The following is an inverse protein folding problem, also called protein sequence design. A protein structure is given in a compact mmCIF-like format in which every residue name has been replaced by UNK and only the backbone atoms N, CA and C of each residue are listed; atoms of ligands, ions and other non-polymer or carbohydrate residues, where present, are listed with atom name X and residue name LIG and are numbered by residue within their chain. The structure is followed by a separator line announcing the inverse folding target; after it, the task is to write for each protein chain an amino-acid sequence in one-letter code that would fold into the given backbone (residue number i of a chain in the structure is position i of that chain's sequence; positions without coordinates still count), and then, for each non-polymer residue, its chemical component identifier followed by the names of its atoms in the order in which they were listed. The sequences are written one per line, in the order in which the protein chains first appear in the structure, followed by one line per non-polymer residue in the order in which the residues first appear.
data_IF_734384682510
#
_entry.id   IF_734384682510
#
_cell.length_a   1.000
_cell.length_b   1.000
_cell.length_c   1.000
_cell.angle_alpha   90.00
_cell.angle_beta   90.00
_cell.angle_gamma   90.00
#
_symmetry.space_group_name_H-M   'P 1'
#
loop_
_entity.id
_entity.type
_entity.pdbx_description
1 polymer ?
#
# COMPACT_ATOMS: atom_id res chain seq x y z
N UNK A 1 -13.56 -28.21 -49.70
CA UNK A 1 -12.67 -27.76 -49.01
C UNK A 1 -11.84 -27.12 -48.79
N UNK A 2 -10.75 -26.64 -49.72
CA UNK A 2 -9.53 -25.98 -49.87
C UNK A 2 -9.93 -24.44 -49.21
N UNK A 3 -10.86 -24.24 -50.07
CA UNK A 3 -11.58 -22.55 -49.67
C UNK A 3 -11.65 -22.75 -48.37
N UNK A 4 -13.00 -23.45 -47.38
CA UNK A 4 -13.08 -23.72 -45.97
C UNK A 4 -11.86 -23.64 -45.13
N UNK A 5 -11.12 -24.31 -45.66
CA UNK A 5 -9.43 -24.99 -44.93
C UNK A 5 -8.53 -23.36 -44.71
N UNK A 6 -8.80 -22.55 -45.95
CA UNK A 6 -8.11 -21.54 -46.27
C UNK A 6 -8.66 -20.65 -45.25
N UNK A 7 -9.94 -20.14 -44.99
CA UNK A 7 -10.53 -19.21 -43.94
C UNK A 7 -10.40 -19.35 -42.81
N UNK A 8 -10.52 -20.73 -42.45
CA UNK A 8 -10.74 -20.89 -40.77
C UNK A 8 -8.80 -20.64 -40.60
N UNK A 9 -7.94 -20.97 -41.31
CA UNK A 9 -6.65 -20.45 -41.20
C UNK A 9 -6.54 -19.50 -40.94
N UNK A 10 -6.69 -18.96 -41.84
CA UNK A 10 -6.59 -16.84 -41.99
C UNK A 10 -7.41 -16.65 -40.33
N UNK A 11 -8.71 -16.94 -39.79
CA UNK A 11 -9.24 -16.42 -38.99
C UNK A 11 -8.18 -16.96 -37.79
N UNK A 12 -7.58 -18.09 -37.76
CA UNK A 12 -6.84 -18.39 -36.44
C UNK A 12 -5.68 -17.35 -36.44
N UNK A 13 -4.56 -17.11 -37.77
CA UNK A 13 -4.02 -16.38 -38.02
C UNK A 13 -4.54 -14.89 -37.29
N UNK A 14 -5.45 -14.54 -37.52
CA UNK A 14 -5.72 -12.51 -37.20
C UNK A 14 -6.60 -13.00 -35.32
N UNK A 15 -6.72 -13.76 -34.98
CA UNK A 15 -7.05 -14.43 -33.70
C UNK A 15 -5.50 -14.03 -32.81
N UNK A 16 -4.52 -14.73 -33.25
CA UNK A 16 -3.51 -14.98 -32.70
C UNK A 16 -2.30 -13.42 -32.67
N UNK A 17 -2.44 -12.77 -34.02
CA UNK A 17 -2.16 -11.39 -34.23
C UNK A 17 -3.06 -10.60 -33.40
N UNK A 18 -4.25 -10.46 -33.38
CA UNK A 18 -5.31 -9.53 -32.26
C UNK A 18 -4.91 -9.99 -30.50
N UNK A 19 -4.91 -11.27 -30.06
CA UNK A 19 -4.20 -11.14 -28.80
C UNK A 19 -2.75 -10.74 -28.57
N UNK A 20 -2.02 -11.19 -29.31
CA UNK A 20 -0.40 -10.58 -29.14
C UNK A 20 -0.48 -9.03 -29.10
N UNK A 21 -1.38 -8.34 -29.77
CA UNK A 21 -1.22 -6.96 -29.55
C UNK A 21 -1.96 -6.16 -28.88
N UNK A 22 -2.60 -6.99 -28.27
CA UNK A 22 -3.32 -6.65 -27.06
C UNK A 22 -2.60 -6.95 -25.68
N UNK A 23 -1.84 -8.08 -25.50
CA UNK A 23 -0.83 -8.67 -24.72
C UNK A 23 0.13 -7.62 -24.59
N UNK A 24 0.54 -7.25 -26.12
CA UNK A 24 1.81 -6.16 -25.74
C UNK A 24 0.98 -4.76 -25.30
N UNK A 25 -0.35 -4.90 -25.91
CA UNK A 25 -0.55 -3.27 -25.38
C UNK A 25 -0.81 -3.08 -23.50
N UNK A 26 -1.15 -3.99 -23.13
CA UNK A 26 -1.25 -4.24 -22.12
C UNK A 26 0.54 -4.28 -21.25
N UNK A 27 1.52 -4.66 -21.88
CA UNK A 27 2.97 -4.60 -20.94
C UNK A 27 3.05 -3.38 -21.01
N UNK A 28 3.03 -3.10 -22.17
CA UNK A 28 3.70 -1.00 -22.44
C UNK A 28 2.92 -0.02 -21.59
N UNK A 29 1.70 -0.44 -21.10
CA UNK A 29 0.35 -0.22 -19.82
C UNK A 29 0.97 -0.56 -19.01
N UNK A 30 1.09 -1.40 -18.45
CA UNK A 30 2.09 -1.71 -17.23
C UNK A 30 3.48 -1.13 -16.52
N UNK A 31 4.34 -0.90 -17.93
CA UNK A 31 5.43 -0.38 -17.68
C UNK A 31 5.32 1.21 -17.52
N UNK A 32 4.39 1.53 -17.90
CA UNK A 32 4.07 3.12 -18.04
C UNK A 32 3.73 3.70 -16.77
N UNK A 33 2.51 2.86 -16.40
CA UNK A 33 2.25 2.84 -15.08
C UNK A 33 3.02 2.69 -14.01
N UNK A 34 3.85 1.64 -13.74
CA UNK A 34 4.72 1.42 -12.59
C UNK A 34 5.96 2.97 -12.61
N UNK A 35 6.20 3.25 -13.91
CA UNK A 35 6.88 4.36 -14.40
C UNK A 35 6.37 5.53 -13.99
N UNK A 36 5.11 5.88 -13.81
CA UNK A 36 4.47 6.94 -13.24
C UNK A 36 4.67 6.89 -11.71
N UNK A 37 4.14 5.54 -11.16
CA UNK A 37 4.22 5.47 -9.83
C UNK A 37 5.56 5.66 -8.73
N UNK A 38 6.27 5.25 -9.45
CA UNK A 38 7.94 5.77 -9.34
C UNK A 38 8.41 7.00 -9.06
N UNK A 39 7.48 7.50 -10.26
CA UNK A 39 8.24 8.96 -10.24
C UNK A 39 7.63 9.68 -9.20
N UNK A 40 5.93 9.75 -9.10
CA UNK A 40 5.22 10.29 -7.77
C UNK A 40 6.00 10.15 -6.63
N UNK A 41 6.50 8.58 -5.78
CA UNK A 41 7.03 8.49 -4.98
C UNK A 41 8.02 9.42 -5.02
N UNK A 42 9.26 9.44 -5.44
CA UNK A 42 10.57 10.04 -5.66
C UNK A 42 9.99 11.69 -5.42
N UNK A 43 9.22 12.15 -6.05
CA UNK A 43 8.59 13.72 -5.41
C UNK A 43 8.14 13.89 -4.21
N UNK A 44 7.61 13.36 -3.93
CA UNK A 44 6.71 12.52 -2.61
C UNK A 44 8.51 12.64 -1.63
N UNK A 45 9.21 11.88 -1.50
CA UNK A 45 10.54 11.65 -0.90
C UNK A 45 11.36 13.26 -0.96
N UNK A 46 11.41 13.63 -1.96
CA UNK A 46 12.19 14.81 -2.64
C UNK A 46 11.42 16.15 -1.64
N UNK A 47 10.14 16.30 -1.82
CA UNK A 47 9.60 17.26 -0.50
C UNK A 47 9.13 16.66 0.53
N UNK A 48 9.93 15.53 1.45
CA UNK A 48 9.76 15.62 2.65
C UNK A 48 11.04 16.11 2.73
N UNK A 49 11.79 15.29 1.55
CA UNK A 49 13.70 16.24 2.33
C UNK A 49 13.69 17.45 2.49
N UNK A 50 12.87 18.33 1.49
CA UNK A 50 13.05 19.86 1.65
C UNK A 50 12.40 20.36 2.60
N UNK A 51 11.23 19.46 3.68
CA UNK A 51 10.54 19.81 3.97
C UNK A 51 11.51 19.61 5.48
N UNK A 52 11.79 18.88 5.71
CA UNK A 52 12.57 18.74 7.10
C UNK A 52 13.95 19.72 7.40
N UNK A 53 14.70 19.53 5.63
CA UNK A 53 15.68 20.23 5.62
C UNK A 53 15.36 22.18 6.58
N UNK A 54 14.13 22.42 5.69
CA UNK A 54 13.56 23.54 5.90
C UNK A 54 13.14 23.48 7.40
N UNK A 55 12.50 22.29 8.13
CA UNK A 55 12.70 22.62 9.60
C UNK A 55 13.84 22.58 10.36
N UNK A 56 15.03 22.01 9.85
CA UNK A 56 15.75 22.07 10.74
C UNK A 56 16.70 23.48 10.68
N UNK A 57 16.42 24.55 9.47
CA UNK A 57 17.13 25.43 9.29
C UNK A 57 16.23 26.49 10.46
N UNK A 58 14.86 26.29 10.21
CA UNK A 58 13.87 27.15 11.19
C UNK A 58 14.35 26.95 13.16
N UNK A 59 14.72 25.24 13.29
CA UNK A 59 15.04 24.85 14.59
C UNK A 59 16.40 25.55 14.72
N UNK A 60 17.77 25.94 14.22
CA UNK A 60 18.88 26.47 14.46
C UNK A 60 18.29 27.23 14.48
N UNK A 61 17.64 28.30 13.79
CA UNK A 61 17.72 29.83 14.21
C UNK A 61 16.64 30.21 15.62
N UNK A 62 16.13 29.55 15.74
CA UNK A 62 15.01 29.43 17.20
C UNK A 62 16.03 29.03 18.40
N UNK A 63 17.08 28.32 18.06
CA UNK A 63 17.97 28.05 19.48
C UNK A 63 18.79 28.91 19.43
N UNK A 64 19.52 29.14 18.17
CA UNK A 64 20.47 31.14 18.39
C UNK A 64 19.73 31.86 19.01
N UNK A 65 18.68 32.55 18.47
CA UNK A 65 18.04 33.44 19.21
C UNK A 65 17.33 33.32 20.83
N UNK A 66 17.06 31.84 21.07
CA UNK A 66 16.56 31.72 22.42
C UNK A 66 18.15 31.88 23.50
N UNK A 67 19.47 31.87 22.42
CA UNK A 67 20.95 32.00 23.33
C UNK A 67 20.87 33.23 23.43
N UNK A 68 21.04 33.97 22.46
CA UNK A 68 20.67 35.41 22.25
C UNK A 68 20.29 36.15 23.29
N UNK A 69 18.76 35.77 23.28
CA UNK A 69 18.19 36.29 24.45
C UNK A 69 18.39 35.89 25.95
N UNK A 70 19.16 34.71 26.28
CA UNK A 70 19.30 34.77 27.67
C UNK A 70 20.72 35.40 27.87
N UNK A 71 21.42 35.16 26.49
CA UNK A 71 22.82 35.83 26.92
C UNK A 71 22.59 37.59 27.45
N UNK A 72 22.02 38.28 26.51
CA UNK A 72 21.03 39.70 26.60
C UNK A 72 20.76 39.83 28.49
N UNK A 73 19.77 39.02 28.88
CA UNK A 73 19.71 38.80 29.89
C UNK A 73 19.71 38.83 30.85
N UNK A 74 20.73 37.55 31.03
CA UNK A 74 22.40 37.59 31.59
C UNK A 74 22.75 38.85 31.96
N UNK A 75 23.67 39.84 31.15
CA UNK A 75 23.87 40.75 30.96
C UNK A 75 23.60 42.15 31.39
N UNK A 76 22.05 41.97 31.27
CA UNK A 76 21.34 42.62 32.00
C UNK A 76 21.33 42.74 33.71
N UNK A 77 20.81 41.75 33.78
CA UNK A 77 20.60 41.13 35.42
C UNK A 77 21.80 41.61 35.68
N UNK A 78 22.93 41.24 35.44
CA UNK A 78 23.84 41.93 36.05
C UNK A 78 24.33 43.32 36.16
N UNK A 79 24.01 43.74 35.55
CA UNK A 79 23.70 45.13 35.50
C UNK A 79 23.28 45.72 36.34
N UNK A 80 21.91 45.38 36.82
CA UNK A 80 20.85 45.72 37.64
C UNK A 80 21.73 45.38 39.04
N UNK A 81 22.13 44.36 39.31
CA UNK A 81 22.47 43.84 40.32
C UNK A 81 23.77 44.70 40.99
N UNK A 82 24.67 45.41 39.79
CA UNK A 82 25.87 45.93 40.49
C UNK A 82 25.02 47.28 40.51
N UNK A 83 24.26 47.79 39.65
CA UNK A 83 23.32 48.93 39.87
C UNK A 83 23.25 49.34 41.12
N UNK A 84 22.33 48.66 41.96
CA UNK A 84 21.74 48.11 43.01
C UNK A 84 22.94 48.33 44.10
N UNK A 85 24.00 47.33 43.98
CA UNK A 85 24.90 47.64 44.87
C UNK A 85 26.23 48.64 45.04
N UNK A 86 26.20 49.20 44.02
CA UNK A 86 26.92 50.77 43.95
C UNK A 86 25.72 51.77 44.46
N UNK A 87 24.54 51.72 44.66
CA UNK A 87 24.03 52.71 45.13
C UNK A 87 23.92 52.66 46.74
N UNK A 88 23.77 51.27 47.09
CA UNK A 88 24.10 50.56 48.65
C UNK A 88 25.09 51.33 49.18
N UNK A 89 26.19 51.04 48.57
CA UNK A 89 27.79 51.47 49.04
C UNK A 89 28.13 52.84 48.83
N UNK A 90 27.40 53.49 47.99
CA UNK A 90 27.00 54.95 48.16
C UNK A 90 26.36 55.51 49.50
N UNK A 91 25.39 54.92 49.61
CA UNK A 91 24.25 55.77 50.72
C UNK A 91 25.14 54.82 52.44
N UNK A 92 25.56 53.37 51.97
CA UNK A 92 26.60 53.30 53.28
C UNK A 92 27.83 54.26 53.69
N UNK A 93 28.82 54.99 52.52
CA UNK A 93 29.65 55.86 52.76
C UNK A 93 28.76 57.07 53.01
N UNK A 94 27.88 57.14 52.55
CA UNK A 94 27.08 58.38 52.99
C UNK A 94 26.62 58.78 54.37
N UNK A 95 26.16 57.52 54.46
CA UNK A 95 25.74 57.20 56.40
C UNK A 95 26.79 57.73 57.12
N UNK A 96 27.48 56.40 56.92
CA UNK A 96 29.21 56.36 57.05
C UNK A 96 29.56 57.62 57.56
N UNK A 97 29.51 58.41 56.91
CA UNK A 97 30.33 59.91 56.73
C UNK A 97 29.71 60.79 57.83
N UNK A 98 28.30 60.25 57.76
CA UNK A 98 27.22 61.46 58.48
C UNK A 98 27.59 61.06 59.92
N UNK A 99 27.64 59.89 60.22
CA UNK A 99 27.85 59.24 61.76
C UNK A 99 29.14 59.64 62.23
N UNK A 100 30.22 59.44 61.33
CA UNK A 100 31.33 60.11 61.47
C UNK A 100 31.44 61.32 62.30
N UNK A 101 31.01 62.43 61.65
CA UNK A 101 30.78 63.85 62.26
C UNK A 101 30.31 63.92 63.30
N UNK A 102 29.02 63.38 63.52
CA UNK A 102 28.16 63.18 64.85
C UNK A 102 28.72 62.61 65.62
N UNK A 103 29.52 61.86 65.61
CA UNK A 103 30.49 61.00 66.87
C UNK A 103 31.86 61.61 66.77
N UNK A 104 32.77 62.43 65.89
CA UNK A 104 33.51 63.77 66.29
C UNK A 104 33.14 64.53 67.23
N UNK A 105 31.89 65.09 66.72
CA UNK A 105 31.79 66.25 67.75
C UNK A 105 31.06 65.97 69.19
N UNK A 106 30.57 65.29 69.21
CA UNK A 106 30.06 64.26 70.24
C UNK A 106 31.59 64.16 71.51
N UNK A 107 32.64 63.50 70.54
CA UNK A 107 33.69 62.90 71.10
C UNK A 107 34.40 64.80 71.41
N UNK A 108 34.47 65.73 70.58
CA UNK A 108 34.74 66.91 71.14
C UNK A 108 34.01 67.67 71.96
N UNK A 109 32.95 67.26 72.28
CA UNK A 109 32.05 68.09 72.92
C UNK A 109 32.32 67.40 74.92
N UNK A 110 32.09 65.87 75.00
CA UNK A 110 33.09 65.30 75.60
C UNK A 110 34.42 65.72 76.86
N UNK A 111 35.15 65.93 75.27
CA UNK A 111 36.61 66.15 76.17
C UNK A 111 36.67 67.77 75.92
N UNK A 112 35.89 68.55 75.97
CA UNK A 112 36.17 69.99 76.38
C UNK A 112 35.26 69.92 77.72
N UNK A 113 35.00 69.19 78.30
CA UNK A 113 33.73 69.63 79.71
C UNK A 113 34.91 68.64 80.27
N UNK A 114 35.67 67.85 80.32
CA UNK A 114 36.27 67.18 81.38
C UNK A 114 37.71 68.04 81.50
N UNK A 115 38.11 68.52 83.09
CA UNK A 115 38.63 69.33 83.30
C UNK A 115 40.23 68.73 83.56
N UNK A 116 40.05 67.57 83.67
CA UNK A 116 41.24 67.05 84.65
C UNK A 116 42.25 66.17 83.41
N UNK A 117 41.91 66.63 82.23
CA UNK A 117 42.37 65.54 81.08
C UNK A 117 43.85 66.64 80.64
N UNK A 118 45.40 66.00 80.46
CA UNK A 118 45.98 67.16 79.58
C UNK A 118 45.76 67.04 78.30
N UNK A 119 45.54 68.75 77.78
CA UNK A 119 45.57 68.68 76.43
C UNK A 119 46.44 67.57 75.43
N UNK A 120 47.08 67.25 75.64
CA UNK A 120 48.25 66.14 74.59
C UNK A 120 47.62 64.72 74.97
N UNK A 121 47.38 64.10 75.40
CA UNK A 121 46.35 63.25 75.90
C UNK A 121 45.24 62.99 75.39
N UNK A 122 43.92 64.14 75.46
CA UNK A 122 42.85 64.29 74.78
C UNK A 122 42.91 64.54 73.55
N UNK A 123 43.95 64.90 72.52
CA UNK A 123 44.08 64.90 71.68
C UNK A 123 44.75 63.20 70.71
N UNK A 124 45.32 62.93 72.15
CA UNK A 124 45.95 61.37 71.28
C UNK A 124 44.70 60.66 71.07
N UNK A 125 43.61 60.52 72.08
CA UNK A 125 42.77 59.70 72.37
C UNK A 125 41.57 59.95 71.17
N UNK A 126 41.63 61.21 70.96
CA UNK A 126 40.38 62.07 69.43
C UNK A 126 40.84 61.12 68.17
N UNK A 127 42.48 61.46 68.47
CA UNK A 127 43.13 60.51 67.13
C UNK A 127 43.13 59.43 66.82
N UNK A 128 43.27 58.56 67.84
CA UNK A 128 42.96 57.04 68.62
C UNK A 128 41.50 56.88 68.32
N UNK A 129 40.46 57.54 68.69
CA UNK A 129 39.01 57.08 68.27
C UNK A 129 38.76 57.55 66.62
N UNK A 130 39.10 58.34 66.02
CA UNK A 130 39.37 58.65 64.77
C UNK A 130 39.96 57.22 63.66
N UNK A 131 40.61 57.24 64.07
CA UNK A 131 41.60 56.02 63.56
C UNK A 131 40.93 54.53 63.70
N UNK A 132 40.20 54.35 64.84
CA UNK A 132 39.44 53.40 65.42
C UNK A 132 37.91 53.32 64.32
N UNK A 133 37.36 54.68 64.06
CA UNK A 133 36.12 54.70 63.72
C UNK A 133 36.30 54.32 61.77
N UNK A 134 37.62 54.93 61.44
CA UNK A 134 37.77 55.16 60.17
C UNK A 134 38.60 53.30 59.33
N UNK A 135 38.86 52.76 60.85
CA UNK A 135 39.25 50.85 60.59
C UNK A 135 37.55 50.37 60.62
N UNK A 136 37.29 50.57 61.83
CA UNK A 136 35.65 49.79 61.54
C UNK A 136 35.07 50.22 60.41
N UNK A 137 35.12 51.40 59.50
CA UNK A 137 34.44 51.94 58.07
C UNK A 137 34.56 50.83 57.16
N UNK A 138 36.13 50.88 57.02
CA UNK A 138 37.15 50.07 56.08
C UNK A 138 36.36 48.82 56.41
N UNK A 139 36.55 47.90 57.43
CA UNK A 139 36.41 46.97 57.72
C UNK A 139 34.63 46.26 57.21
N UNK A 140 33.54 47.12 57.98
CA UNK A 140 32.42 46.97 57.13
C UNK A 140 32.14 47.24 55.81
N UNK A 141 32.64 47.91 54.96
CA UNK A 141 32.65 48.53 53.76
C UNK A 141 33.40 47.09 53.17
N UNK A 142 34.30 46.56 53.26
CA UNK A 142 34.80 45.15 52.82
C UNK A 142 33.93 44.15 53.61
N UNK A 143 33.20 43.94 54.49
CA UNK A 143 32.17 43.35 54.59
C UNK A 143 30.98 43.19 54.11
N UNK A 144 30.88 44.32 53.42
CA UNK A 144 29.24 44.75 52.27
C UNK A 144 29.83 44.69 50.66
N UNK A 145 31.08 44.71 51.02
CA UNK A 145 31.56 44.38 49.05
C UNK A 145 31.61 43.31 49.07
N UNK A 146 31.97 42.40 49.94
CA UNK A 146 32.04 40.74 50.26
C UNK A 146 31.01 40.10 49.93
N UNK A 147 29.60 40.61 50.75
CA UNK A 147 28.17 39.94 50.61
C UNK A 147 27.73 40.60 49.21
N UNK A 148 28.19 41.55 48.59
CA UNK A 148 27.58 41.77 47.57
C UNK A 148 27.99 41.08 46.40
N UNK A 149 29.42 40.68 46.69
CA UNK A 149 30.48 39.58 45.43
C UNK A 149 29.52 38.51 45.90
N UNK A 150 29.10 38.19 47.03
CA UNK A 150 28.70 36.45 46.68
C UNK A 150 27.23 36.48 46.55
N UNK A 151 26.50 37.75 46.60
CA UNK A 151 25.28 37.83 46.48
C UNK A 151 24.73 37.99 44.68
N UNK A 152 25.62 39.02 43.95
CA UNK A 152 26.21 38.59 42.42
C UNK A 152 26.44 37.16 42.05
N UNK A 153 27.29 36.66 42.94
CA UNK A 153 27.54 34.90 42.02
C UNK A 153 26.48 34.35 42.79
N UNK A 154 25.43 33.87 43.45
CA UNK A 154 24.72 33.34 43.71
C UNK A 154 23.19 33.65 42.70
N UNK A 155 23.19 35.06 42.57
CA UNK A 155 22.08 35.18 41.27
C UNK A 155 22.16 35.05 40.07
N UNK A 156 23.52 35.39 39.80
CA UNK A 156 24.01 35.30 38.14
C UNK A 156 24.03 33.21 38.18
N UNK A 157 24.09 32.47 39.40
CA UNK A 157 23.85 31.27 39.43
C UNK A 157 22.93 30.56 39.13
N UNK A 158 21.92 31.37 40.25
CA UNK A 158 20.50 30.98 39.49
C UNK A 158 20.08 30.99 38.80
N UNK A 159 19.95 32.28 37.55
CA UNK A 159 20.05 32.82 36.45
C UNK A 159 20.12 32.09 35.13
N UNK A 160 21.34 31.52 35.47
CA UNK A 160 22.17 30.04 34.39
C UNK A 160 21.08 29.13 34.49
N UNK A 161 21.13 28.88 35.53
CA UNK A 161 20.41 27.11 35.68
C UNK A 161 19.09 27.61 35.13
N UNK A 162 18.35 28.59 36.04
CA UNK A 162 16.97 28.97 34.81
C UNK A 162 16.95 28.63 33.74
N UNK A 163 17.92 29.56 32.43
CA UNK A 163 18.35 29.63 31.48
C UNK A 163 18.81 28.06 30.81
N UNK A 164 19.20 27.27 31.54
CA UNK A 164 19.70 26.06 31.06
C UNK A 164 18.28 24.96 30.90
N UNK A 165 17.55 25.05 32.17
CA UNK A 165 15.82 24.58 32.08
C UNK A 165 15.29 25.09 30.67
N UNK A 166 15.09 26.44 30.50
CA UNK A 166 14.01 26.87 29.53
C UNK A 166 14.90 26.80 28.68
N UNK A 167 16.33 26.42 27.99
CA UNK A 167 16.48 26.29 27.06
C UNK A 167 15.84 24.25 26.67
N UNK A 168 16.19 23.63 27.73
CA UNK A 168 15.86 22.37 27.37
C UNK A 168 14.19 22.10 27.24
N UNK A 169 13.38 22.91 27.36
CA UNK A 169 12.16 22.98 27.06
C UNK A 169 11.69 23.38 26.05
N UNK A 170 12.36 24.21 25.57
CA UNK A 170 12.99 24.56 23.92
C UNK A 170 13.20 23.80 23.14
N UNK A 171 14.42 22.94 23.34
CA UNK A 171 14.80 21.89 22.39
C UNK A 171 14.23 21.32 22.45
N UNK A 172 13.12 20.62 23.70
CA UNK A 172 12.44 19.60 23.41
C UNK A 172 11.46 19.70 23.10
N UNK A 173 10.67 21.03 22.73
CA UNK A 173 9.48 21.35 21.82
C UNK A 173 10.04 21.18 20.67
N UNK A 174 11.26 21.35 20.07
CA UNK A 174 11.62 21.24 18.76
C UNK A 174 11.97 19.99 18.24
N UNK A 175 12.40 19.22 19.14
CA UNK A 175 12.52 17.49 19.09
C UNK A 175 11.15 17.13 18.85
N UNK A 176 10.37 17.28 19.48
CA UNK A 176 8.57 16.89 19.54
C UNK A 176 8.06 17.87 17.96
N UNK A 177 8.25 18.95 17.43
CA UNK A 177 7.80 18.80 16.37
C UNK A 177 8.46 18.74 14.79
N UNK A 178 9.78 17.85 15.03
CA UNK A 178 10.53 17.26 14.40
C UNK A 178 9.97 16.13 13.95
N UNK A 179 10.12 15.06 14.89
CA UNK A 179 9.05 13.69 15.33
C UNK A 179 7.87 13.89 14.73
N UNK A 180 6.74 14.87 14.92
CA UNK A 180 5.50 15.02 14.74
C UNK A 180 5.34 14.99 13.12
N UNK A 181 6.27 15.78 12.37
CA UNK A 181 6.55 15.95 10.97
C UNK A 181 6.82 14.37 10.42
N UNK A 182 7.93 13.92 11.24
CA UNK A 182 8.28 13.18 10.40
C UNK A 182 7.40 11.74 10.23
N UNK A 183 6.52 11.44 11.46
CA UNK A 183 5.40 10.35 11.60
C UNK A 183 4.49 10.67 10.33
N UNK A 184 4.01 12.34 10.23
CA UNK A 184 3.18 12.74 9.46
C UNK A 184 3.71 12.29 7.58
N UNK A 185 5.09 12.74 7.57
CA UNK A 185 5.38 12.24 6.31
C UNK A 185 5.55 10.41 6.54
N UNK A 186 5.51 10.05 7.39
CA UNK A 186 5.67 8.49 7.02
C UNK A 186 4.49 7.75 7.02
N UNK A 187 3.04 8.42 7.23
CA UNK A 187 2.23 8.34 7.23
C UNK A 187 1.39 8.49 5.70
N UNK A 188 1.97 9.71 5.67
CA UNK A 188 1.48 10.07 4.47
C UNK A 188 2.65 8.81 2.91
N UNK A 189 3.87 8.85 2.91
CA UNK A 189 3.92 7.40 2.29
C UNK A 189 3.53 6.58 2.00
N UNK A 190 2.45 6.00 3.32
CA UNK A 190 1.92 4.73 3.69
C UNK A 190 0.70 5.10 2.81
N UNK A 191 0.17 5.87 3.06
CA UNK A 191 -1.09 6.26 2.09
C UNK A 191 -0.78 6.12 0.56
N UNK A 192 0.36 6.66 0.32
CA UNK A 192 0.19 6.94 -1.24
C UNK A 192 0.75 5.28 -1.55
N UNK A 193 1.46 4.56 -1.18
CA UNK A 193 1.85 3.17 -1.22
C UNK A 193 0.43 1.92 -1.25
N UNK A 194 -0.42 2.34 -0.32
CA UNK A 194 -2.16 1.89 -0.59
C UNK A 194 -2.35 2.31 -1.85
N UNK A 195 -2.59 3.42 -2.14
CA UNK A 195 -3.27 4.19 -3.13
C UNK A 195 -2.36 3.69 -4.97
N UNK A 196 -1.26 3.59 -4.54
CA UNK A 196 -0.36 2.61 -5.95
C UNK A 196 -0.95 1.45 -6.14
N UNK A 197 -1.05 0.26 -4.78
CA UNK A 197 -1.14 -0.66 -4.77
C UNK A 197 -2.54 -0.59 -5.60
N UNK A 198 -3.44 0.04 -5.12
CA UNK A 198 -5.27 0.21 -5.53
C UNK A 198 -4.94 0.35 -6.56
N UNK A 199 -4.38 1.43 -7.43
CA UNK A 199 -4.39 1.49 -8.85
C UNK A 199 -3.48 0.95 -9.68
N UNK A 200 -2.81 -0.16 -9.11
CA UNK A 200 -2.22 -1.38 -9.86
C UNK A 200 -2.97 -2.51 -10.18
N UNK A 201 -3.70 -2.85 -9.01
CA UNK A 201 -4.73 -3.42 -9.38
C UNK A 201 -5.85 -3.24 -9.76
N UNK A 202 -6.53 -2.11 -9.84
CA UNK A 202 -7.84 -1.99 -10.86
C UNK A 202 -7.11 -2.06 -12.61
N UNK A 203 -5.77 -1.67 -12.59
CA UNK A 203 -5.06 -1.90 -14.24
C UNK A 203 -5.21 -3.42 -14.51
N UNK A 204 -4.75 -4.35 -13.92
CA UNK A 204 -4.67 -5.59 -13.47
C UNK A 204 -6.06 -6.28 -13.70
N UNK A 205 -6.83 -5.92 -13.05
CA UNK A 205 -7.95 -6.33 -12.99
C UNK A 205 -8.48 -6.34 -14.53
N UNK A 206 -8.75 -4.57 -14.91
CA UNK A 206 -9.13 -4.35 -16.28
C UNK A 206 -8.18 -5.32 -17.49
N UNK A 207 -6.94 -5.23 -17.23
CA UNK A 207 -6.36 -5.97 -18.08
C UNK A 207 -6.87 -7.19 -18.71
N UNK A 208 -7.15 -7.84 -17.45
CA UNK A 208 -7.50 -9.49 -17.35
C UNK A 208 -8.87 -9.01 -18.26
N UNK A 209 -10.00 -8.45 -18.04
CA UNK A 209 -11.42 -8.58 -18.67
C UNK A 209 -10.62 -8.31 -19.27
N UNK A 210 -9.95 -7.35 -20.26
CA UNK A 210 -10.08 -6.89 -21.50
C UNK A 210 -9.25 -8.25 -22.64
N UNK A 211 -8.89 -9.31 -21.60
CA UNK A 211 -7.70 -10.05 -22.61
C UNK A 211 -9.30 -11.13 -22.61
N UNK A 212 -9.93 -11.83 -21.60
CA UNK A 212 -11.12 -12.28 -21.15
C UNK A 212 -11.84 -12.44 -22.29
N UNK A 213 -12.19 -11.19 -22.56
CA UNK A 213 -13.58 -10.46 -23.69
C UNK A 213 -13.30 -10.83 -24.87
N UNK A 214 -12.07 -10.12 -25.25
CA UNK A 214 -10.83 -10.84 -26.29
C UNK A 214 -11.12 -12.60 -26.57
N UNK A 215 -10.84 -13.37 -25.72
CA UNK A 215 -10.75 -14.89 -26.14
C UNK A 215 -11.98 -15.24 -26.02
N UNK A 216 -12.87 -14.52 -25.29
CA UNK A 216 -14.60 -15.27 -25.46
C UNK A 216 -15.26 -14.71 -27.16
N UNK A 217 -15.16 -13.34 -27.51
CA UNK A 217 -15.03 -13.20 -28.91
C UNK A 217 -14.92 -13.98 -29.70
N UNK A 218 -13.47 -14.20 -29.91
CA UNK A 218 -13.08 -14.88 -30.80
C UNK A 218 -13.42 -16.52 -30.91
N UNK A 219 -13.36 -16.94 -29.55
CA UNK A 219 -14.67 -18.43 -29.34
C UNK A 219 -15.96 -18.24 -29.89
N UNK A 220 -16.74 -17.31 -29.59
CA UNK A 220 -17.63 -17.53 -30.41
C UNK A 220 -17.89 -17.01 -31.73
N UNK A 221 -17.01 -16.16 -32.22
CA UNK A 221 -16.56 -16.25 -33.64
C UNK A 221 -16.00 -17.60 -34.51
N UNK A 222 -15.47 -18.33 -33.69
CA UNK A 222 -15.06 -19.72 -34.06
C UNK A 222 -16.38 -20.66 -34.24
N UNK A 223 -17.08 -20.44 -33.20
CA UNK A 223 -18.21 -21.74 -32.92
C UNK A 223 -19.41 -20.88 -34.08
N UNK A 224 -19.61 -19.52 -34.35
CA UNK A 224 -20.22 -19.57 -35.56
C UNK A 224 -19.58 -19.57 -36.97
N UNK A 225 -18.57 -19.63 -36.95
CA UNK A 225 -17.89 -20.09 -38.15
C UNK A 225 -18.18 -21.48 -38.88
N UNK A 226 -17.78 -22.83 -37.65
CA UNK A 226 -17.94 -23.94 -37.15
C UNK A 226 -19.70 -24.46 -37.68
N UNK A 227 -20.47 -23.66 -37.27
CA UNK A 227 -22.06 -23.91 -37.29
C UNK A 227 -22.56 -23.71 -38.87
N UNK A 228 -21.93 -22.04 -39.26
CA UNK A 228 -22.29 -21.95 -40.65
C UNK A 228 -21.81 -22.72 -41.47
N UNK A 229 -20.33 -23.72 -41.65
CA UNK A 229 -19.85 -24.87 -42.28
C UNK A 229 -20.50 -26.07 -42.14
N UNK A 230 -20.90 -25.99 -40.91
CA UNK A 230 -21.79 -27.43 -41.28
C UNK A 230 -22.82 -27.65 -41.79
N UNK A 231 -23.87 -26.33 -41.87
CA UNK A 231 -25.17 -25.82 -42.57
C UNK A 231 -24.88 -26.03 -43.97
N UNK A 232 -23.68 -25.76 -44.25
CA UNK A 232 -23.30 -25.67 -45.61
C UNK A 232 -23.32 -27.07 -46.17
N UNK A 233 -22.42 -27.70 -45.52
CA UNK A 233 -22.03 -29.27 -45.76
C UNK A 233 -23.62 -30.10 -45.59
N UNK A 234 -24.45 -29.95 -45.20
CA UNK A 234 -26.18 -30.50 -44.97
C UNK A 234 -26.37 -30.28 -46.21
N UNK A 235 -26.27 -28.81 -46.51
CA UNK A 235 -26.85 -28.67 -47.60
C UNK A 235 -26.44 -29.28 -49.07
N UNK A 236 -25.49 -29.58 -48.70
CA UNK A 236 -24.63 -29.88 -50.38
C UNK A 236 -24.94 -31.34 -50.29
N UNK A 237 -24.90 -31.79 -49.21
CA UNK A 237 -24.87 -33.59 -49.04
C UNK A 237 -26.66 -34.17 -49.41
N UNK A 238 -27.22 -32.95 -48.90
CA UNK A 238 -28.90 -32.97 -49.39
C UNK A 238 -29.16 -32.98 -50.73
N UNK A 239 -28.27 -32.06 -51.18
CA UNK A 239 -28.68 -31.30 -52.68
C UNK A 239 -28.01 -32.85 -53.70
N UNK A 240 -27.29 -33.19 -53.39
CA UNK A 240 -26.65 -34.73 -53.51
C UNK A 240 -27.40 -36.04 -53.97
N UNK A 241 -28.14 -35.94 -52.92
CA UNK A 241 -28.97 -36.55 -52.26
C UNK A 241 -30.33 -36.82 -53.40
N UNK A 242 -30.52 -35.68 -53.45
CA UNK A 242 -31.88 -35.10 -54.79
C UNK A 242 -31.60 -35.50 -55.84
N UNK A 243 -30.28 -35.36 -56.43
CA UNK A 243 -29.62 -35.32 -58.02
C UNK A 243 -29.48 -36.86 -58.05
N UNK A 244 -28.97 -37.65 -57.32
CA UNK A 244 -29.21 -39.10 -57.17
C UNK A 244 -30.68 -39.95 -57.27
N UNK A 245 -31.88 -39.13 -56.51
CA UNK A 245 -33.09 -39.64 -56.25
C UNK A 245 -33.42 -39.47 -58.09
N UNK A 246 -33.37 -37.64 -58.50
CA UNK A 246 -33.93 -37.77 -59.53
C UNK A 246 -33.41 -38.20 -60.93
N UNK A 247 -31.72 -38.68 -60.54
CA UNK A 247 -31.20 -39.85 -61.86
C UNK A 247 -32.02 -41.06 -61.41
N UNK A 248 -32.37 -41.67 -60.76
CA UNK A 248 -32.98 -43.03 -60.60
C UNK A 248 -34.27 -42.98 -61.11
N UNK A 249 -35.30 -42.12 -60.99
CA UNK A 249 -36.54 -42.18 -61.22
C UNK A 249 -36.25 -41.86 -62.73
N UNK A 250 -35.51 -41.55 -62.95
CA UNK A 250 -35.48 -40.78 -64.47
C UNK A 250 -34.73 -42.44 -65.34
N UNK A 251 -34.37 -43.29 -64.94
CA UNK A 251 -33.82 -44.58 -65.23
C UNK A 251 -34.65 -45.72 -65.08
N UNK A 252 -35.48 -45.66 -64.20
CA UNK A 252 -36.67 -46.55 -63.42
C UNK A 252 -37.29 -47.28 -64.90
N UNK A 253 -37.93 -46.32 -66.17
CA UNK A 253 -38.39 -47.52 -67.40
C UNK A 253 -37.82 -48.72 -67.93
N UNK A 254 -36.27 -49.01 -67.83
CA UNK A 254 -35.67 -49.84 -68.48
C UNK A 254 -35.51 -51.43 -68.35
N UNK A 255 -35.30 -51.62 -66.73
CA UNK A 255 -35.75 -52.92 -66.55
C UNK A 255 -35.93 -53.04 -65.21
N UNK A 256 -37.34 -53.87 -64.53
CA UNK A 256 -37.87 -53.54 -63.45
C UNK A 256 -36.84 -54.80 -62.57
N UNK A 257 -36.86 -55.91 -63.80
CA UNK A 257 -36.15 -57.18 -63.35
C UNK A 257 -34.57 -56.84 -62.54
N UNK A 258 -34.04 -56.53 -63.34
CA UNK A 258 -32.69 -56.17 -63.40
C UNK A 258 -32.39 -54.97 -62.22
N UNK A 259 -33.47 -53.86 -61.93
CA UNK A 259 -33.02 -53.29 -60.76
C UNK A 259 -33.89 -53.91 -59.70
N UNK A 260 -34.75 -54.81 -59.65
CA UNK A 260 -34.54 -55.40 -58.05
C UNK A 260 -33.67 -56.26 -57.55
N UNK A 261 -32.56 -56.26 -58.54
CA UNK A 261 -31.43 -57.09 -58.17
C UNK A 261 -30.50 -56.12 -57.30
N UNK A 262 -30.46 -54.80 -58.41
CA UNK A 262 -29.59 -53.77 -58.59
C UNK A 262 -29.95 -53.24 -56.72
N UNK A 263 -31.24 -52.85 -56.59
CA UNK A 263 -31.93 -52.12 -55.80
C UNK A 263 -31.71 -52.65 -54.45
N UNK A 264 -31.85 -54.54 -54.73
CA UNK A 264 -30.85 -54.87 -53.35
C UNK A 264 -29.53 -55.14 -52.91
N UNK A 265 -28.81 -54.76 -53.99
CA UNK A 265 -27.67 -54.47 -54.44
C UNK A 265 -27.09 -53.22 -53.22
N UNK A 266 -27.40 -51.95 -53.97
CA UNK A 266 -27.43 -50.38 -53.75
C UNK A 266 -27.59 -50.33 -52.20
N UNK A 267 -29.01 -51.23 -51.32
CA UNK A 267 -29.69 -50.94 -50.37
C UNK A 267 -28.75 -52.01 -49.24
N UNK A 268 -28.06 -52.80 -49.13
CA UNK A 268 -27.07 -53.32 -49.13
C UNK A 268 -25.28 -52.55 -48.76
N UNK A 269 -25.35 -51.77 -49.65
CA UNK A 269 -24.18 -51.48 -50.21
C UNK A 269 -24.49 -49.58 -49.04
N UNK A 270 -25.57 -49.43 -49.02
CA UNK A 270 -25.69 -48.04 -48.02
C UNK A 270 -26.33 -48.70 -46.43
N UNK A 271 -26.29 -49.69 -46.38
CA UNK A 271 -26.48 -50.42 -45.13
C UNK A 271 -24.95 -50.24 -44.32
N UNK A 272 -24.10 -51.10 -45.43
CA UNK A 272 -22.51 -51.16 -45.10
C UNK A 272 -21.88 -49.83 -44.94
N UNK A 273 -22.21 -48.95 -45.36
CA UNK A 273 -21.78 -47.22 -45.58
C UNK A 273 -22.17 -46.94 -44.20
N UNK A 274 -23.50 -46.87 -44.24
CA UNK A 274 -23.85 -46.64 -43.01
C UNK A 274 -23.49 -47.17 -41.33
N UNK A 275 -22.89 -48.43 -41.51
CA UNK A 275 -21.94 -49.16 -40.69
C UNK A 275 -20.65 -48.43 -40.50
N UNK A 276 -20.29 -48.37 -41.44
CA UNK A 276 -18.40 -47.83 -41.90
C UNK A 276 -18.90 -46.38 -41.18
N UNK A 277 -19.42 -45.50 -41.71
CA UNK A 277 -19.75 -44.18 -41.09
C UNK A 277 -20.09 -44.14 -39.47
N UNK A 278 -21.03 -45.03 -39.09
CA UNK A 278 -21.39 -45.34 -37.40
C UNK A 278 -19.87 -45.55 -37.06
N UNK A 279 -18.94 -46.35 -37.54
CA UNK A 279 -17.82 -47.32 -36.99
C UNK A 279 -17.05 -45.94 -36.80
N UNK A 280 -16.89 -44.97 -37.63
CA UNK A 280 -16.09 -43.80 -38.17
C UNK A 280 -16.48 -42.66 -37.12
N UNK A 281 -17.69 -42.48 -37.07
CA UNK A 281 -18.34 -41.37 -36.36
C UNK A 281 -18.29 -41.93 -34.87
N UNK A 282 -19.01 -43.28 -34.02
CA UNK A 282 -18.10 -43.86 -32.80
C UNK A 282 -16.90 -43.45 -32.39
N UNK A 283 -15.56 -44.03 -33.44
CA UNK A 283 -14.53 -43.12 -33.28
C UNK A 283 -13.66 -42.16 -32.97
N UNK A 284 -14.54 -41.10 -33.87
CA UNK A 284 -14.50 -39.48 -33.98
C UNK A 284 -15.07 -38.99 -32.27
N UNK A 285 -16.31 -39.85 -31.93
CA UNK A 285 -16.77 -39.29 -30.38
C UNK A 285 -15.82 -39.77 -29.28
N UNK A 286 -15.47 -41.12 -29.42
CA UNK A 286 -14.00 -41.65 -28.41
C UNK A 286 -13.08 -40.63 -27.95
N UNK A 287 -12.79 -40.00 -29.13
CA UNK A 287 -11.43 -39.11 -29.77
C UNK A 287 -11.68 -37.79 -28.80
N UNK A 288 -12.93 -37.39 -28.81
CA UNK A 288 -13.28 -36.17 -28.34
C UNK A 288 -13.84 -36.12 -27.05
N UNK A 289 -14.69 -36.98 -26.25
CA UNK A 289 -15.50 -37.05 -25.44
C UNK A 289 -14.48 -37.83 -24.23
N UNK A 290 -14.81 -37.02 -22.41
CA UNK A 290 -14.27 -37.70 -21.58
C UNK A 290 -14.83 -39.08 -21.27
N UNK A 291 -13.82 -39.41 -20.19
CA UNK A 291 -14.46 -41.03 -20.49
C UNK A 291 -15.49 -41.30 -19.75
N UNK A 292 -15.83 -40.40 -18.68
CA UNK A 292 -17.31 -40.43 -17.58
C UNK A 292 -18.56 -40.44 -18.52
N UNK A 293 -18.50 -39.75 -19.59
CA UNK A 293 -19.88 -39.22 -20.70
C UNK A 293 -19.88 -40.44 -22.16
N UNK A 294 -19.13 -40.86 -22.24
CA UNK A 294 -18.75 -41.78 -23.60
C UNK A 294 -19.60 -42.79 -23.44
N UNK A 295 -19.81 -44.07 -22.35
CA UNK A 295 -21.10 -44.77 -21.99
C UNK A 295 -22.38 -44.43 -22.40
N UNK A 296 -22.96 -43.36 -22.03
CA UNK A 296 -23.97 -43.29 -22.06
C UNK A 296 -24.66 -42.66 -23.48
N UNK A 297 -23.45 -41.89 -24.15
CA UNK A 297 -23.44 -41.44 -25.78
C UNK A 297 -23.18 -42.78 -27.07
N UNK A 298 -22.77 -44.01 -26.57
CA UNK A 298 -21.84 -44.91 -26.87
C UNK A 298 -23.17 -45.98 -27.28
N UNK A 299 -24.38 -45.81 -25.73
CA UNK A 299 -25.20 -46.87 -25.26
C UNK A 299 -26.34 -46.27 -26.40
N UNK A 300 -26.97 -44.83 -26.34
CA UNK A 300 -27.97 -44.17 -27.15
C UNK A 300 -27.50 -44.52 -28.76
N UNK A 301 -26.57 -43.91 -28.78
CA UNK A 301 -26.13 -43.96 -30.78
C UNK A 301 -26.24 -45.51 -31.19
N UNK A 302 -25.53 -46.73 -30.12
CA UNK A 302 -25.82 -48.02 -30.54
C UNK A 302 -27.26 -48.36 -30.69
N UNK A 303 -28.07 -47.75 -30.06
CA UNK A 303 -29.51 -48.08 -29.81
C UNK A 303 -30.66 -47.61 -31.05
N UNK A 304 -29.99 -46.23 -30.85
CA UNK A 304 -30.16 -45.49 -32.53
C UNK A 304 -30.18 -46.45 -34.08
N UNK A 305 -29.13 -46.37 -33.98
CA UNK A 305 -28.46 -47.48 -35.00
C UNK A 305 -29.64 -48.78 -35.35
N UNK A 306 -29.55 -49.21 -34.26
CA UNK A 306 -30.10 -49.97 -33.92
C UNK A 306 -31.43 -50.63 -34.94
N UNK A 307 -32.24 -49.34 -34.15
CA UNK A 307 -33.59 -49.10 -34.95
C UNK A 307 -33.84 -48.23 -35.71
N UNK A 308 -32.85 -47.76 -36.28
CA UNK A 308 -32.57 -47.58 -38.00
C UNK A 308 -32.37 -48.77 -38.88
N UNK A 309 -31.47 -49.49 -38.63
CA UNK A 309 -31.38 -51.27 -38.98
C UNK A 309 -32.23 -51.85 -39.20
N UNK A 310 -32.90 -51.73 -37.50
CA UNK A 310 -34.13 -52.61 -37.54
C UNK A 310 -35.14 -52.30 -38.52
N UNK A 311 -35.82 -51.07 -38.23
CA UNK A 311 -36.57 -50.03 -39.46
C UNK A 311 -36.37 -50.34 -40.32
N UNK A 312 -35.54 -49.97 -41.03
CA UNK A 312 -35.04 -50.55 -42.14
C UNK A 312 -34.80 -51.99 -43.27
N UNK A 313 -34.93 -52.62 -41.81
CA UNK A 313 -35.04 -54.82 -42.32
C UNK A 313 -36.63 -54.60 -42.53
N UNK A 314 -37.36 -54.15 -41.84
CA UNK A 314 -38.77 -54.18 -41.51
C UNK A 314 -39.32 -54.12 -43.01
N UNK A 315 -39.14 -52.74 -43.37
CA UNK A 315 -39.39 -51.77 -44.53
C UNK A 315 -39.09 -52.37 -45.93
N UNK A 316 -37.89 -52.76 -45.87
CA UNK A 316 -37.23 -53.80 -46.90
C UNK A 316 -37.96 -54.47 -47.20
N UNK A 317 -37.87 -55.63 -46.03
CA UNK A 317 -39.13 -56.70 -46.29
C UNK A 317 -39.90 -56.66 -47.16
N UNK A 318 -40.87 -55.60 -46.04
CA UNK A 318 -42.30 -55.64 -46.38
C UNK A 318 -42.19 -54.80 -47.95
N UNK A 319 -41.17 -54.01 -48.53
CA UNK A 319 -41.42 -53.60 -49.97
C UNK A 319 -40.88 -54.08 -50.73
N UNK A 320 -39.95 -55.79 -50.49
CA UNK A 320 -39.81 -56.60 -51.27
C UNK A 320 -41.08 -57.05 -51.78
N UNK A 321 -41.87 -57.78 -50.45
CA UNK A 321 -43.20 -58.07 -50.90
C UNK A 321 -44.44 -57.34 -51.07
N UNK A 322 -44.40 -56.42 -51.00
CA UNK A 322 -45.25 -55.53 -52.13
C UNK A 322 -44.36 -54.92 -53.73
N UNK A 323 -43.49 -55.13 -53.52
CA UNK A 323 -42.38 -54.66 -55.05
C UNK A 323 -43.18 -55.53 -56.18
N UNK A 324 -43.90 -56.71 -56.16
CA UNK A 324 -44.15 -57.71 -57.20
C UNK A 324 -45.32 -56.80 -57.46
N UNK A 325 -46.32 -56.58 -56.28
CA UNK A 325 -47.61 -55.91 -57.08
C UNK A 325 -47.94 -54.32 -57.69
N UNK A 326 -46.91 -53.95 -57.14
CA UNK A 326 -46.94 -52.54 -57.36
C UNK A 326 -45.68 -51.88 -57.74
N UNK A 327 -45.04 -52.11 -59.06
CA UNK A 327 -43.98 -51.25 -59.56
C UNK A 327 -43.51 -50.15 -59.02
N UNK A 328 -44.72 -49.08 -59.33
CA UNK A 328 -44.55 -47.45 -58.94
C UNK A 328 -44.09 -46.79 -57.90
N UNK A 329 -44.36 -47.90 -57.08
CA UNK A 329 -44.27 -47.17 -55.51
C UNK A 329 -43.58 -47.30 -55.04
N UNK A 330 -42.49 -48.43 -55.27
CA UNK A 330 -40.81 -48.92 -54.78
C UNK A 330 -40.14 -48.16 -54.15
N UNK A 331 -39.56 -47.30 -55.26
CA UNK A 331 -38.63 -46.46 -55.91
C UNK A 331 -38.98 -45.02 -54.86
N UNK A 332 -40.35 -44.37 -54.76
CA UNK A 332 -40.84 -43.37 -53.77
C UNK A 332 -40.14 -43.79 -52.19
N UNK A 333 -40.76 -44.89 -51.90
CA UNK A 333 -40.37 -45.03 -50.49
C UNK A 333 -39.40 -45.44 -50.27
N UNK A 334 -38.27 -45.84 -50.87
CA UNK A 334 -36.85 -46.04 -50.77
C UNK A 334 -36.00 -44.62 -50.98
N UNK A 335 -36.81 -44.50 -51.28
CA UNK A 335 -36.14 -42.69 -51.36
C UNK A 335 -36.48 -41.70 -49.92
N UNK A 336 -37.87 -41.57 -49.74
CA UNK A 336 -38.44 -41.18 -48.53
C UNK A 336 -37.33 -41.79 -47.11
N UNK A 337 -36.83 -43.04 -47.16
CA UNK A 337 -36.14 -43.74 -46.32
C UNK A 337 -34.93 -43.29 -46.19
N UNK A 338 -34.35 -43.42 -47.49
CA UNK A 338 -32.58 -42.46 -47.65
C UNK A 338 -32.88 -41.13 -47.00
N UNK A 339 -34.28 -40.30 -47.73
CA UNK A 339 -34.01 -38.89 -47.01
C UNK A 339 -34.03 -39.01 -45.63
N UNK A 340 -35.11 -39.90 -45.19
CA UNK A 340 -35.24 -39.58 -43.16
C UNK A 340 -33.41 -40.02 -42.90
N UNK A 341 -33.07 -41.29 -43.47
CA UNK A 341 -31.37 -41.61 -43.16
C UNK A 341 -30.60 -40.49 -42.60
N UNK A 342 -30.21 -39.79 -44.08
CA UNK A 342 -29.74 -38.46 -44.03
C UNK A 342 -29.98 -37.76 -43.30
N UNK A 343 -31.83 -37.41 -43.29
CA UNK A 343 -31.74 -35.87 -42.29
C UNK A 343 -31.05 -36.25 -40.51
N UNK A 344 -31.62 -37.56 -40.17
CA UNK A 344 -31.32 -37.88 -39.00
C UNK A 344 -29.73 -38.39 -38.64
N UNK A 345 -28.99 -38.83 -39.53
CA UNK A 345 -27.84 -38.53 -39.26
C UNK A 345 -26.52 -37.05 -39.18
N UNK A 346 -27.70 -35.86 -40.28
CA UNK A 346 -27.33 -34.86 -40.13
C UNK A 346 -27.57 -33.95 -38.93
N UNK A 347 -28.62 -34.32 -38.49
CA UNK A 347 -29.15 -33.74 -37.28
C UNK A 347 -28.26 -34.77 -36.28
N UNK A 348 -27.58 -35.46 -35.33
CA UNK A 348 -26.91 -36.33 -34.93
C UNK A 348 -25.35 -35.51 -34.85
N UNK A 349 -24.76 -35.05 -36.58
CA UNK A 349 -23.76 -34.34 -36.30
C UNK A 349 -23.64 -33.08 -35.86
N UNK A 350 -25.08 -31.83 -35.77
CA UNK A 350 -25.27 -30.55 -35.65
C UNK A 350 -24.81 -31.02 -33.91
N UNK A 351 -25.78 -31.80 -33.46
CA UNK A 351 -26.29 -32.17 -31.82
C UNK A 351 -24.36 -32.33 -31.41
N UNK A 352 -23.48 -33.35 -31.75
CA UNK A 352 -21.96 -33.04 -31.88
C UNK A 352 -21.70 -31.75 -31.97
N UNK A 353 -21.57 -31.03 -32.54
CA UNK A 353 -20.94 -29.91 -32.41
C UNK A 353 -21.29 -28.94 -31.77
N UNK A 354 -23.11 -28.85 -31.06
CA UNK A 354 -23.74 -28.06 -30.07
C UNK A 354 -22.72 -28.54 -28.68
N UNK A 355 -22.41 -29.86 -28.63
CA UNK A 355 -22.22 -30.68 -27.62
C UNK A 355 -20.52 -30.03 -27.31
N UNK A 356 -19.52 -30.26 -28.48
CA UNK A 356 -18.23 -29.89 -28.34
C UNK A 356 -18.00 -28.27 -27.88
N UNK A 357 -18.80 -27.35 -29.11
CA UNK A 357 -18.87 -25.95 -28.41
C UNK A 357 -19.43 -25.74 -27.08
N UNK A 358 -20.63 -26.35 -26.32
CA UNK A 358 -20.94 -26.09 -24.76
C UNK A 358 -19.49 -26.80 -24.30
N UNK A 359 -18.52 -27.80 -24.40
CA UNK A 359 -17.68 -27.96 -23.47
C UNK A 359 -16.81 -26.79 -23.78
N UNK A 360 -15.99 -26.53 -24.99
CA UNK A 360 -14.81 -25.25 -24.94
C UNK A 360 -15.48 -24.08 -24.05
N UNK A 361 -17.01 -23.59 -24.08
CA UNK A 361 -17.62 -22.79 -23.22
C UNK A 361 -17.39 -22.78 -21.52
N UNK A 362 -17.72 -23.94 -21.32
CA UNK A 362 -17.19 -24.62 -20.08
C UNK A 362 -15.67 -24.45 -19.91
N UNK A 363 -15.09 -25.01 -20.46
CA UNK A 363 -13.14 -25.31 -20.11
C UNK A 363 -12.57 -23.54 -20.34
N UNK A 364 -13.37 -22.79 -21.11
CA UNK A 364 -12.64 -21.57 -21.16
C UNK A 364 -13.54 -20.86 -19.59
N UNK A 365 -14.51 -20.86 -19.38
CA UNK A 365 -15.19 -20.52 -18.26
C UNK A 365 -14.49 -20.91 -16.88
N UNK A 366 -13.74 -21.96 -16.93
CA UNK A 366 -12.97 -22.67 -15.59
C UNK A 366 -11.59 -22.31 -15.82
N UNK A 367 -11.43 -21.79 -17.10
CA UNK A 367 -10.07 -21.36 -16.54
C UNK A 367 -9.95 -19.33 -16.90
N UNK A 368 -10.65 -19.31 -16.91
CA UNK A 368 -11.36 -17.55 -16.87
C UNK A 368 -11.57 -17.19 -15.57
N UNK A 369 -11.82 -18.12 -14.40
CA UNK A 369 -12.53 -18.29 -13.20
C UNK A 369 -10.92 -18.96 -12.27
N UNK A 370 -9.98 -19.92 -12.78
CA UNK A 370 -8.37 -19.73 -12.40
C UNK A 370 -7.88 -18.72 -12.35
N UNK A 371 -7.62 -17.93 -13.61
CA UNK A 371 -6.74 -17.24 -13.64
C UNK A 371 -7.23 -15.74 -13.55
N UNK A 372 -8.40 -16.00 -12.73
CA UNK A 372 -9.26 -14.84 -11.89
C UNK A 372 -8.76 -14.78 -10.34
N UNK A 373 -8.34 -16.30 -9.85
CA UNK A 373 -8.59 -16.99 -8.39
C UNK A 373 -6.74 -16.14 -8.49
N UNK A 374 -6.04 -16.51 -9.26
CA UNK A 374 -4.96 -16.15 -9.31
C UNK A 374 -4.10 -14.64 -9.14
N UNK A 375 -4.68 -14.22 -9.90
CA UNK A 375 -4.57 -12.85 -9.88
C UNK A 375 -5.19 -12.14 -8.62
N UNK A 376 -6.35 -12.67 -7.95
CA UNK A 376 -6.70 -12.52 -6.82
C UNK A 376 -5.64 -12.49 -5.73
N UNK A 377 -5.39 -14.21 -5.51
CA UNK A 377 -4.05 -14.51 -4.69
C UNK A 377 -2.88 -13.91 -4.73
N UNK A 378 -2.33 -13.22 -5.70
CA UNK A 378 -1.23 -12.18 -5.98
C UNK A 378 -1.18 -11.35 -5.43
N UNK A 379 -2.65 -9.82 -5.68
CA UNK A 379 -2.95 -9.03 -5.27
C UNK A 379 -2.76 -8.80 -3.79
N UNK A 380 -3.96 -10.10 -3.13
CA UNK A 380 -3.73 -10.31 -1.64
C UNK A 380 -2.55 -10.25 -0.80
N UNK A 381 -1.47 -11.56 -1.58
CA UNK A 381 -0.04 -11.10 -0.73
C UNK A 381 0.73 -10.13 -1.27
N UNK A 382 0.55 -9.55 -2.12
CA UNK A 382 1.11 -8.30 -2.05
C UNK A 382 1.08 -7.03 -1.32
N UNK A 383 -0.77 -7.05 -1.12
CA UNK A 383 -1.34 -6.02 -0.22
C UNK A 383 -0.54 -6.41 1.50
N UNK A 384 -0.69 -8.46 1.81
CA UNK A 384 -0.08 -8.06 3.16
C UNK A 384 2.02 -8.16 3.09
N UNK A 385 1.99 -7.99 2.32
CA UNK A 385 3.72 -8.02 2.33
C UNK A 385 3.76 -6.17 2.78
N UNK A 386 2.88 -5.12 1.97
CA UNK A 386 3.03 -4.21 1.91
C UNK A 386 2.65 -3.64 3.34
N UNK A 387 1.31 -4.47 3.77
CA UNK A 387 0.93 -4.55 5.12
C UNK A 387 1.97 -4.44 6.03
N UNK A 388 2.67 -5.43 6.04
CA UNK A 388 3.50 -5.95 6.78
C UNK A 388 5.12 -4.87 6.99
N UNK A 389 5.37 -4.75 5.35
CA UNK A 389 6.25 -3.51 5.42
C UNK A 389 5.99 -2.03 6.31
N UNK A 390 4.84 -1.89 5.94
CA UNK A 390 4.56 -0.38 7.14
C UNK A 390 4.10 -0.91 8.92
N UNK A 391 4.07 -1.79 8.48
CA UNK A 391 4.01 -1.95 10.14
C UNK A 391 5.58 -2.14 11.00
N UNK A 392 6.23 -2.89 10.39
CA UNK A 392 7.79 -2.57 10.46
C UNK A 392 8.33 -1.09 10.49
N UNK A 393 7.84 -0.47 9.49
CA UNK A 393 8.84 0.68 9.01
C UNK A 393 8.05 1.93 10.80
N UNK A 394 6.47 1.62 10.86
CA UNK A 394 6.03 1.81 11.84
C UNK A 394 6.32 1.81 13.49
N UNK A 395 7.11 0.48 13.47
CA UNK A 395 7.57 -0.04 14.56
C UNK A 395 8.98 0.63 14.70
N UNK A 396 9.98 0.50 13.77
CA UNK A 396 11.57 0.75 13.41
C UNK A 396 11.27 2.41 13.99
N UNK A 397 10.12 3.10 13.49
CA UNK A 397 10.18 4.88 13.68
C UNK A 397 10.01 4.89 15.26
N UNK A 398 8.73 4.32 15.52
CA UNK A 398 8.73 4.53 17.13
C UNK A 398 9.89 4.13 18.10
N UNK A 399 10.55 2.77 17.69
CA UNK A 399 11.48 2.63 18.40
C UNK A 399 12.85 3.93 18.40
N UNK A 400 12.60 4.37 17.05
CA UNK A 400 13.72 5.51 17.02
C UNK A 400 13.59 6.92 17.50
N UNK A 401 12.02 6.93 17.69
CA UNK A 401 11.49 8.27 18.26
C UNK A 401 11.84 8.15 20.21
N UNK A 402 11.45 6.88 20.58
CA UNK A 402 11.80 6.83 22.49
C UNK A 402 13.37 6.96 22.20
N UNK A 403 14.36 6.64 21.28
CA UNK A 403 15.78 6.28 21.76
C UNK A 403 16.06 7.50 21.54
N UNK A 404 15.85 8.74 20.63
CA UNK A 404 16.28 9.79 20.64
C UNK A 404 15.87 10.70 22.23
N UNK A 405 14.28 10.39 21.79
CA UNK A 405 13.86 11.20 23.45
C UNK A 405 15.05 11.09 24.17
N UNK A 406 15.26 9.78 24.76
CA UNK A 406 16.07 8.75 26.12
C UNK A 406 17.09 9.69 25.98
N UNK A 407 17.38 9.45 25.02
CA UNK A 407 19.10 10.15 24.71
C UNK A 407 19.61 12.13 24.65
N UNK A 408 18.30 12.20 24.29
CA UNK A 408 18.25 14.08 24.80
C UNK A 408 18.06 13.87 26.14
N UNK A 409 16.77 13.50 26.87
CA UNK A 409 16.74 14.13 28.57
C UNK A 409 17.90 12.99 29.37
N UNK A 410 19.00 11.73 28.71
CA UNK A 410 19.94 11.93 29.90
C UNK A 410 20.98 13.03 29.28
N UNK A 411 21.14 13.46 28.24
CA UNK A 411 22.35 14.24 27.87
C UNK A 411 21.86 15.50 28.78
N UNK A 412 20.15 15.83 28.69
CA UNK A 412 20.14 17.11 29.72
C UNK A 412 20.33 16.99 31.00
N UNK A 413 20.04 16.12 31.18
CA UNK A 413 20.03 15.24 32.86
C UNK A 413 21.92 15.60 33.18
N UNK A 414 22.59 14.97 32.70
CA UNK A 414 24.09 14.77 32.60
C UNK A 414 24.34 16.58 32.34
N UNK A 415 24.37 17.32 31.64
CA UNK A 415 24.19 18.62 31.50
C UNK A 415 23.88 19.75 32.93
N UNK A 416 23.00 19.07 33.21
CA UNK A 416 22.52 19.58 34.74
C UNK A 416 22.85 19.27 35.98
N UNK A 417 23.45 18.21 36.19
CA UNK A 417 24.12 17.57 37.02
C UNK A 417 25.58 18.19 37.20
N UNK A 418 26.28 18.48 36.06
CA UNK A 418 27.50 18.65 35.89
C UNK A 418 27.42 19.96 36.10
N UNK A 419 26.88 21.46 35.56
CA UNK A 419 26.26 22.41 36.43
C UNK A 419 25.69 22.60 38.14
N UNK A 420 25.16 21.82 38.41
CA UNK A 420 25.21 21.97 40.11
C UNK A 420 26.19 21.36 41.15
N UNK A 421 27.36 20.45 40.53
CA UNK A 421 28.49 19.55 41.02
C UNK A 421 29.38 20.89 40.72
N UNK A 422 29.61 21.62 39.85
CA UNK A 422 30.16 22.96 39.37
C UNK A 422 29.90 23.76 40.67
N UNK A 423 28.46 24.34 40.80
CA UNK A 423 27.89 25.14 41.46
C UNK A 423 28.09 24.59 42.93
N UNK A 424 28.58 23.52 43.39
CA UNK A 424 28.55 22.96 45.07
C UNK A 424 30.50 23.15 44.97
N UNK A 425 31.10 22.67 44.04
CA UNK A 425 32.54 23.13 43.88
C UNK A 425 32.94 24.46 44.56
N UNK A 426 32.11 25.57 43.56
CA UNK A 426 32.44 26.88 44.53
C UNK A 426 31.30 27.65 45.71
N UNK A 427 30.94 26.16 46.31
CA UNK A 427 30.42 26.81 47.42
C UNK A 427 28.98 26.87 47.68
N UNK A 428 28.17 26.72 46.47
CA UNK A 428 26.39 26.98 46.70
C UNK A 428 25.91 25.76 46.89
N UNK A 429 25.15 25.97 47.77
CA UNK A 429 23.98 25.10 48.16
C UNK A 429 23.57 24.42 47.26
N UNK A 430 22.89 23.57 46.97
CA UNK A 430 22.06 23.05 46.32
C UNK A 430 20.40 23.52 46.58
N UNK A 431 20.37 23.53 47.90
CA UNK A 431 18.89 24.35 48.23
C UNK A 431 19.00 26.37 47.61
N UNK A 432 19.60 26.69 47.69
CA UNK A 432 20.32 27.79 46.97
C UNK A 432 20.49 27.98 45.41
N UNK A 433 20.03 27.15 44.99
CA UNK A 433 20.19 27.23 43.64
C UNK A 433 18.90 26.86 42.83
N UNK A 434 18.27 25.70 43.31
CA UNK A 434 17.17 24.98 43.06
C UNK A 434 15.98 25.92 43.25
N UNK A 435 15.30 26.14 42.26
CA UNK A 435 14.17 27.01 42.22
C UNK A 435 12.74 25.92 42.17
N UNK A 436 12.57 25.01 43.26
CA UNK A 436 11.80 23.80 43.88
C UNK A 436 9.89 24.03 42.56
N UNK A 437 9.94 25.34 42.25
CA UNK A 437 8.48 25.38 41.86
C UNK A 437 8.49 24.88 40.19
N UNK A 438 9.66 24.61 39.81
CA UNK A 438 9.57 24.44 38.04
C UNK A 438 9.94 23.97 37.43
N UNK A 439 10.67 23.04 38.34
CA UNK A 439 11.73 21.27 37.25
C UNK A 439 10.78 20.46 37.74
N UNK A 440 9.70 20.38 37.05
CA UNK A 440 9.23 18.94 36.48
C UNK A 440 9.28 18.84 35.09
N UNK A 441 9.48 17.80 34.52
CA UNK A 441 9.54 17.29 33.08
C UNK A 441 7.86 17.81 32.48
N UNK A 442 7.61 17.88 31.09
CA UNK A 442 6.32 17.86 31.14
C UNK A 442 6.16 16.82 30.53
N UNK A 443 4.30 16.49 31.74
CA UNK A 443 4.11 14.88 31.15
C UNK A 443 4.28 14.12 30.11
N UNK A 444 3.81 14.84 29.13
CA UNK A 444 4.31 14.73 27.62
C UNK A 444 5.40 13.80 27.26
N UNK A 445 6.25 14.00 28.04
CA UNK A 445 7.90 12.94 27.39
C UNK A 445 8.31 11.77 28.83
N UNK A 446 6.88 11.68 29.65
CA UNK A 446 6.81 10.38 30.28
C UNK A 446 6.79 9.25 29.20
N UNK A 447 7.18 8.50 29.11
CA UNK A 447 7.24 7.40 27.97
C UNK A 447 7.08 6.47 29.06
N UNK A 448 6.41 6.13 29.83
CA UNK A 448 5.45 4.92 30.63
C UNK A 448 4.05 5.25 30.49
N UNK A 449 3.14 4.24 30.10
CA UNK A 449 1.64 3.74 30.41
C UNK A 449 0.72 4.12 28.83
N UNK A 450 1.03 5.20 28.32
CA UNK A 450 -0.40 5.26 27.27
C UNK A 450 -0.40 5.18 25.70
N UNK A 451 0.78 4.62 25.57
CA UNK A 451 0.75 4.20 24.00
C UNK A 451 0.71 2.56 23.66
N UNK A 452 -0.09 1.32 24.28
CA UNK A 452 -0.38 0.24 24.55
C UNK A 452 -2.04 0.00 24.00
N UNK A 453 -2.84 1.04 23.95
CA UNK A 453 -4.25 0.90 23.88
C UNK A 453 -5.14 1.45 22.50
N UNK A 454 -4.06 2.31 21.86
CA UNK A 454 -4.78 2.65 19.89
C UNK A 454 -4.23 1.73 18.45
N UNK A 455 -3.91 0.63 18.93
CA UNK A 455 -3.03 -0.55 18.16
C UNK A 455 -4.43 -1.72 17.64
N UNK A 456 -5.29 -1.53 18.22
CA UNK A 456 -5.87 -2.96 17.91
C UNK A 456 -7.86 -2.70 17.81
N UNK A 457 -8.30 -1.77 16.51
CA UNK A 457 -9.60 -2.29 16.31
C UNK A 457 -9.36 -2.43 14.92
N UNK A 458 -9.84 -3.64 14.36
CA UNK A 458 -10.29 -4.54 12.75
C UNK A 458 -11.67 -3.50 12.68
N UNK A 459 -11.30 -2.90 11.79
CA UNK A 459 -12.47 -2.05 10.75
C UNK A 459 -13.02 -3.63 10.08
N UNK A 460 -14.10 -3.74 10.40
CA UNK A 460 -15.39 -4.33 9.59
C UNK A 460 -15.34 -4.07 7.99
#
# INVERSE_FOLDING_TARGET
MHAAMSGYKRMRQEHQRAQAKLEEKCRVEMENHKHMLDKEYEVLLTQFSKELEKLRQKHEKEQEKKLDVCSIAEKNLQKDITGRHCNELKQFQSQYKKQYKENIEKWKKEHSQDPNTPKRQKEAQLQNQKEYLKASERQEEQKLVQQQAEYIQLEMRKFRRRSILTYYVKEQSLLKEELIKRQQQLEAAHSMLLRHHQLTQDLEYRQQRAIHALKEEQMNKQHQTELSSQHEYMKRVERELRKKHALQQKQQPKSLKQKEIEIRRQFRDTINIQRQQYKEYKAQILAKTPKEDQRAIIKRLKEDQRRKLAMLGDQYEQSIAEMLQRQSLKLDESQVVEQQQLTEKLERELDMLAEYQTRNRQQAEAQRNREKRELDERVALRRTLLQQKMAEETARFQHERHERIRLMQEKQTRELEEFDNESLRQGFSALQIVDSSNERWPEEFNVSASMLSLSLQPNH
#
